data_IF_126818905102
#
_entry.id   IF_126818905102
#
_cell.length_a   1.000
_cell.length_b   1.000
_cell.length_c   1.000
_cell.angle_alpha   90.00
_cell.angle_beta   90.00
_cell.angle_gamma   90.00
#
_symmetry.space_group_name_H-M   'P 1'
#
loop_
_entity.id
_entity.type
_entity.pdbx_description
1 polymer ?
#
# COMPACT_ATOMS: atom_id res chain seq x y z
N UNK A 1 -22.67 8.16 7.66
CA UNK A 1 -23.60 7.17 6.61
C UNK A 1 -23.79 6.07 7.55
N UNK A 2 -25.11 6.01 7.45
CA UNK A 2 -25.18 4.91 8.84
C UNK A 2 -24.53 3.54 8.06
N UNK A 3 -24.06 2.12 8.38
CA UNK A 3 -23.31 1.15 8.01
C UNK A 3 -24.64 0.50 7.31
N UNK A 4 -25.65 0.24 8.24
CA UNK A 4 -26.82 -0.48 7.36
C UNK A 4 -26.99 -0.25 5.92
N UNK A 5 -27.46 1.45 5.67
CA UNK A 5 -27.49 2.15 4.57
C UNK A 5 -26.73 2.15 3.41
N UNK A 6 -25.29 1.65 3.41
CA UNK A 6 -24.28 1.17 2.89
C UNK A 6 -24.87 0.17 2.16
N UNK A 7 -24.67 -0.83 3.10
CA UNK A 7 -24.78 -2.31 2.87
C UNK A 7 -25.93 -2.51 1.90
N UNK A 8 -27.47 -1.88 2.08
CA UNK A 8 -28.51 -2.21 1.64
C UNK A 8 -28.36 -1.33 -0.04
N UNK A 9 -27.48 -0.17 -0.14
CA UNK A 9 -26.92 0.39 -1.13
C UNK A 9 -26.23 -0.37 -2.13
N UNK A 10 -25.13 -1.27 -1.84
CA UNK A 10 -24.37 -2.45 -2.21
C UNK A 10 -25.22 -3.16 -2.98
N UNK A 11 -26.02 -3.71 -1.96
CA UNK A 11 -27.05 -4.84 -2.63
C UNK A 11 -27.82 -4.87 -3.80
N UNK A 12 -28.71 -3.69 -3.37
CA UNK A 12 -29.33 -3.08 -5.24
C UNK A 12 -28.12 -2.59 -5.93
N UNK A 13 -26.99 -2.15 -6.05
CA UNK A 13 -26.32 -1.95 -6.67
C UNK A 13 -25.64 -3.75 -7.70
N UNK A 14 -26.01 -4.32 -6.67
CA UNK A 14 -25.84 -5.96 -7.18
C UNK A 14 -26.53 -6.50 -8.34
N UNK A 15 -27.57 -5.93 -7.39
CA UNK A 15 -28.81 -6.48 -8.47
C UNK A 15 -28.82 -6.08 -9.80
N UNK A 16 -28.59 -4.84 -9.92
CA UNK A 16 -28.50 -4.12 -11.24
C UNK A 16 -27.62 -4.63 -12.17
N UNK A 17 -26.38 -4.80 -11.70
CA UNK A 17 -25.11 -5.18 -12.36
C UNK A 17 -24.94 -6.95 -12.27
N UNK A 18 -24.87 -7.27 -11.54
CA UNK A 18 -25.06 -9.23 -11.81
C UNK A 18 -25.83 -9.82 -12.75
N UNK A 19 -27.11 -9.24 -13.22
CA UNK A 19 -27.73 -9.70 -14.96
C UNK A 19 -26.84 -9.87 -16.27
N UNK A 20 -25.93 -7.93 -16.02
CA UNK A 20 -25.35 -7.93 -17.01
C UNK A 20 -24.13 -8.86 -16.70
N UNK A 21 -23.62 -8.60 -15.46
CA UNK A 21 -22.12 -9.50 -15.57
C UNK A 21 -22.75 -11.25 -15.81
N UNK A 22 -23.51 -11.91 -15.46
CA UNK A 22 -23.72 -13.22 -16.27
C UNK A 22 -23.83 -12.87 -17.61
N UNK A 23 -24.47 -12.04 -18.01
CA UNK A 23 -24.98 -11.79 -19.34
C UNK A 23 -23.93 -11.67 -20.20
N UNK A 24 -22.60 -10.70 -20.21
CA UNK A 24 -21.17 -10.97 -20.59
C UNK A 24 -20.59 -12.32 -20.41
N UNK A 25 -20.10 -13.19 -19.34
CA UNK A 25 -19.51 -14.21 -19.22
C UNK A 25 -20.42 -15.21 -19.95
N UNK A 26 -21.55 -15.38 -20.33
CA UNK A 26 -22.28 -16.01 -21.33
C UNK A 26 -22.21 -15.90 -22.53
N UNK A 27 -21.93 -14.81 -23.05
CA UNK A 27 -21.23 -14.43 -24.09
C UNK A 27 -19.83 -14.76 -24.22
N UNK A 28 -19.13 -15.17 -23.70
CA UNK A 28 -18.09 -15.81 -23.39
C UNK A 28 -16.78 -14.24 -23.20
N UNK A 29 -17.07 -13.10 -22.74
CA UNK A 29 -15.98 -12.15 -22.87
C UNK A 29 -15.39 -12.26 -21.56
N UNK A 30 -14.17 -12.26 -21.83
CA UNK A 30 -13.13 -12.36 -21.01
C UNK A 30 -13.31 -11.11 -19.99
N UNK A 31 -12.62 -11.62 -18.79
CA UNK A 31 -11.87 -9.60 -18.00
C UNK A 31 -11.32 -8.67 -18.75
N UNK A 32 -10.36 -9.36 -19.46
CA UNK A 32 -9.00 -8.54 -20.42
C UNK A 32 -9.97 -7.80 -21.53
N UNK A 33 -10.64 -8.70 -21.88
CA UNK A 33 -11.85 -7.86 -23.20
C UNK A 33 -12.28 -6.82 -22.73
N UNK A 34 -13.32 -7.58 -21.57
CA UNK A 34 -14.26 -5.98 -20.79
C UNK A 34 -13.84 -5.21 -20.71
N UNK A 35 -12.02 -5.19 -20.02
CA UNK A 35 -11.36 -3.88 -20.08
C UNK A 35 -10.88 -3.11 -21.00
N UNK A 36 -10.68 -4.09 -22.09
CA UNK A 36 -10.25 -3.27 -23.64
C UNK A 36 -11.42 -2.63 -24.20
N UNK A 37 -12.16 -3.35 -24.13
CA UNK A 37 -13.62 -2.36 -24.41
C UNK A 37 -13.94 -1.25 -23.74
N UNK A 38 -13.61 -1.49 -22.67
CA UNK A 38 -13.51 -0.05 -21.67
C UNK A 38 -12.53 1.41 -22.02
N UNK A 39 -11.32 0.77 -22.99
CA UNK A 39 -10.31 1.26 -23.04
C UNK A 39 -10.41 2.78 -24.33
N UNK A 40 -11.43 0.89 -25.01
CA UNK A 40 -11.70 1.18 -26.80
C UNK A 40 -12.75 2.46 -26.49
N UNK A 41 -13.83 2.68 -25.79
CA UNK A 41 -14.53 3.52 -25.49
C UNK A 41 -13.99 5.01 -25.34
N UNK A 42 -13.19 4.95 -24.26
CA UNK A 42 -12.46 6.14 -23.91
C UNK A 42 -11.81 7.02 -25.40
N UNK A 43 -11.14 5.66 -26.05
CA UNK A 43 -10.77 6.34 -27.01
C UNK A 43 -11.90 7.19 -28.16
N UNK A 44 -13.20 6.02 -28.19
CA UNK A 44 -14.57 7.25 -28.58
C UNK A 44 -14.92 8.39 -28.17
N UNK A 45 -14.22 8.68 -26.62
CA UNK A 45 -14.40 10.06 -26.17
C UNK A 45 -13.37 10.98 -26.52
N UNK A 46 -12.28 10.84 -27.09
CA UNK A 46 -11.11 11.37 -27.36
C UNK A 46 -11.85 11.98 -28.81
N UNK A 47 -12.52 10.95 -29.79
CA UNK A 47 -12.96 10.89 -31.24
C UNK A 47 -13.89 12.38 -30.99
N UNK A 48 -15.01 12.09 -29.78
CA UNK A 48 -15.86 13.14 -29.43
C UNK A 48 -15.51 14.19 -29.61
N UNK A 49 -14.18 14.60 -28.29
CA UNK A 49 -13.58 15.78 -28.00
C UNK A 49 -12.83 16.49 -29.21
N UNK A 50 -12.44 15.61 -30.11
CA UNK A 50 -11.30 15.79 -31.81
C UNK A 50 -12.61 16.37 -32.46
N UNK A 51 -13.57 15.79 -32.69
CA UNK A 51 -14.49 16.22 -33.67
C UNK A 51 -15.11 17.38 -32.91
N UNK A 52 -15.43 17.51 -31.81
CA UNK A 52 -16.12 19.38 -31.10
C UNK A 52 -14.79 19.95 -31.48
N UNK A 53 -13.54 19.92 -31.53
CA UNK A 53 -13.07 21.14 -31.79
C UNK A 53 -12.80 21.58 -33.61
N UNK A 54 -12.57 20.23 -34.22
CA UNK A 54 -12.23 20.50 -36.02
C UNK A 54 -13.96 20.80 -36.68
N UNK A 55 -14.60 20.25 -36.02
CA UNK A 55 -16.52 20.35 -36.56
C UNK A 55 -17.40 21.52 -35.78
N UNK A 56 -17.04 21.48 -34.70
CA UNK A 56 -17.68 22.26 -33.67
C UNK A 56 -17.18 24.15 -33.55
N UNK A 57 -18.26 24.37 -33.16
CA UNK A 57 -17.79 25.92 -32.96
C UNK A 57 -17.96 26.13 -31.11
N UNK A 58 -17.32 26.78 -30.49
CA UNK A 58 -16.79 27.31 -29.65
C UNK A 58 -18.15 27.20 -28.50
N UNK A 59 -19.34 27.34 -28.84
CA UNK A 59 -20.24 27.43 -27.99
C UNK A 59 -21.07 26.60 -28.49
N UNK A 60 -20.81 25.22 -29.28
CA UNK A 60 -21.53 24.21 -29.25
C UNK A 60 -20.47 22.61 -28.12
N UNK A 61 -21.17 23.07 -26.93
CA UNK A 61 -21.12 22.38 -25.94
C UNK A 61 -21.59 20.80 -25.57
N UNK A 62 -22.49 20.86 -26.75
CA UNK A 62 -23.18 19.22 -27.19
C UNK A 62 -22.38 18.30 -27.13
N UNK A 63 -20.75 18.61 -27.80
CA UNK A 63 -19.32 17.04 -28.02
C UNK A 63 -19.24 16.99 -26.50
N UNK A 64 -19.35 18.00 -25.37
CA UNK A 64 -18.72 18.17 -24.04
C UNK A 64 -19.92 17.06 -23.02
N UNK A 65 -20.99 17.49 -23.61
CA UNK A 65 -22.13 16.80 -23.10
C UNK A 65 -22.09 15.18 -23.72
N UNK A 66 -21.80 15.10 -24.79
CA UNK A 66 -21.71 13.42 -25.44
C UNK A 66 -20.79 12.38 -24.82
N UNK A 67 -19.89 13.44 -24.52
CA UNK A 67 -18.23 13.12 -24.18
C UNK A 67 -18.39 12.79 -22.93
N UNK A 68 -18.72 13.26 -21.96
CA UNK A 68 -19.40 13.31 -20.71
C UNK A 68 -20.29 11.66 -20.53
N UNK A 69 -21.01 11.87 -21.30
CA UNK A 69 -22.03 10.63 -21.27
C UNK A 69 -21.43 9.17 -21.94
N UNK A 70 -20.44 9.56 -22.56
CA UNK A 70 -19.88 8.27 -22.42
C UNK A 70 -18.36 7.49 -22.14
N UNK A 71 -18.23 8.85 -21.83
CA UNK A 71 -16.78 8.56 -20.12
C UNK A 71 -17.85 7.42 -18.69
N UNK A 72 -19.26 8.39 -18.72
CA UNK A 72 -19.53 7.61 -17.96
C UNK A 72 -20.30 6.32 -18.04
N UNK A 73 -20.54 6.02 -19.19
CA UNK A 73 -20.69 4.47 -20.02
C UNK A 73 -19.54 3.31 -19.46
N UNK A 74 -18.44 4.24 -20.31
CA UNK A 74 -17.05 3.58 -20.58
C UNK A 74 -16.58 3.18 -19.29
N UNK A 75 -16.67 4.06 -17.47
CA UNK A 75 -16.53 3.71 -16.66
C UNK A 75 -17.07 2.63 -15.55
N UNK A 76 -18.68 2.23 -16.41
CA UNK A 76 -19.20 0.96 -16.20
C UNK A 76 -18.43 -0.28 -16.19
N UNK A 77 -17.46 -0.24 -17.74
CA UNK A 77 -17.08 -1.35 -18.13
C UNK A 77 -15.95 -1.93 -17.24
N UNK A 78 -15.03 -0.51 -17.01
CA UNK A 78 -14.21 -0.69 -15.59
C UNK A 78 -14.58 -1.25 -14.29
N UNK A 79 -15.47 -1.16 -13.97
CA UNK A 79 -16.44 -1.47 -12.95
C UNK A 79 -16.54 -3.34 -13.09
N UNK A 80 -17.37 -3.59 -14.28
CA UNK A 80 -17.44 -4.60 -14.72
C UNK A 80 -16.41 -5.44 -14.66
N UNK A 81 -15.35 -5.50 -15.45
CA UNK A 81 -14.27 -6.47 -16.02
C UNK A 81 -13.66 -7.40 -14.09
N UNK A 82 -13.87 -6.25 -13.05
CA UNK A 82 -13.39 -6.55 -12.30
C UNK A 82 -14.69 -7.93 -11.69
N UNK A 83 -16.06 -7.84 -11.62
CA UNK A 83 -16.72 -8.41 -11.56
C UNK A 83 -16.84 -9.89 -12.19
N UNK A 84 -16.66 -9.46 -13.73
CA UNK A 84 -16.69 -10.59 -14.43
C UNK A 84 -15.41 -11.58 -14.27
N UNK A 85 -14.43 -11.25 -13.80
CA UNK A 85 -13.27 -11.83 -12.92
C UNK A 85 -13.44 -12.77 -12.05
N UNK A 86 -14.24 -11.80 -10.98
CA UNK A 86 -14.72 -12.26 -9.56
C UNK A 86 -16.01 -13.71 -9.88
N UNK A 87 -17.04 -13.66 -10.22
CA UNK A 87 -18.28 -14.06 -10.78
C UNK A 87 -17.65 -15.45 -11.89
N UNK A 88 -17.31 -14.86 -12.72
CA UNK A 88 -16.80 -16.22 -13.69
C UNK A 88 -15.03 -17.06 -13.45
N UNK A 89 -15.03 -16.81 -12.04
CA UNK A 89 -13.90 -17.47 -11.78
C UNK A 89 -12.71 -17.37 -12.89
N UNK A 90 -12.45 -16.17 -13.05
CA UNK A 90 -11.30 -15.87 -14.20
C UNK A 90 -10.38 -15.07 -13.27
N UNK A 91 -10.35 -15.18 -12.50
CA UNK A 91 -9.24 -13.87 -12.20
C UNK A 91 -7.48 -14.76 -12.27
N UNK A 92 -6.89 -13.80 -12.65
CA UNK A 92 -5.40 -13.83 -12.65
C UNK A 92 -4.15 -13.00 -12.24
N UNK A 93 -3.19 -12.56 -11.10
CA UNK A 93 -2.38 -11.63 -11.29
C UNK A 93 -1.95 -11.10 -12.67
N UNK A 94 -1.72 -11.47 -13.80
CA UNK A 94 -1.49 -11.55 -14.80
C UNK A 94 -3.11 -9.96 -15.47
N UNK A 95 -4.15 -10.68 -15.63
CA UNK A 95 -5.29 -9.51 -15.20
C UNK A 95 -5.25 -8.55 -14.25
N UNK A 96 -5.16 -8.36 -13.25
CA UNK A 96 -5.03 -7.41 -11.86
C UNK A 96 -4.26 -6.92 -12.39
N UNK A 97 -3.03 -7.25 -12.92
CA UNK A 97 -1.68 -6.01 -13.49
C UNK A 97 -2.21 -5.15 -15.47
N UNK A 98 -2.84 -5.77 -15.82
CA UNK A 98 -3.29 -5.68 -16.83
C UNK A 98 -4.39 -4.23 -16.78
N UNK A 99 -5.64 -4.78 -16.27
CA UNK A 99 -6.77 -3.93 -15.77
C UNK A 99 -6.42 -2.80 -15.60
N UNK A 100 -5.45 -2.74 -14.22
CA UNK A 100 -4.43 -1.47 -13.62
C UNK A 100 -3.77 -0.98 -14.81
N UNK A 101 -2.96 -1.57 -15.25
CA UNK A 101 -1.96 -0.57 -16.61
C UNK A 101 -2.73 -0.04 -17.75
N UNK A 102 -4.36 -0.69 -18.05
CA UNK A 102 -5.71 0.02 -18.88
C UNK A 102 -6.24 0.98 -18.46
N UNK A 103 -6.58 0.76 -17.48
CA UNK A 103 -6.85 2.08 -16.49
C UNK A 103 -6.21 3.42 -16.76
N UNK A 104 -4.67 3.23 -16.70
CA UNK A 104 -3.96 4.55 -16.48
C UNK A 104 -3.76 5.11 -17.88
N UNK A 105 -3.73 3.92 -18.67
CA UNK A 105 -3.61 4.88 -20.17
C UNK A 105 -5.06 5.06 -20.50
N UNK A 106 -6.46 4.83 -20.04
CA UNK A 106 -7.72 5.24 -20.13
C UNK A 106 -8.07 6.67 -19.06
N UNK A 107 -7.24 7.18 -18.36
CA UNK A 107 -7.54 8.10 -17.89
C UNK A 107 -6.12 9.57 -18.90
N UNK A 108 -5.17 8.53 -19.24
CA UNK A 108 -4.27 9.55 -20.16
C UNK A 108 -5.13 10.12 -20.94
N UNK A 109 -5.69 9.19 -21.98
CA UNK A 109 -6.00 9.45 -22.98
C UNK A 109 -7.39 10.17 -22.72
N UNK A 110 -8.13 9.59 -22.00
CA UNK A 110 -9.44 10.71 -21.70
C UNK A 110 -8.50 12.56 -21.50
N UNK A 111 -8.09 12.36 -20.62
CA UNK A 111 -7.66 13.76 -20.22
C UNK A 111 -6.63 14.63 -21.68
N UNK A 112 -6.39 14.09 -22.34
CA UNK A 112 -5.31 14.11 -23.23
C UNK A 112 -6.89 14.38 -24.45
N UNK A 113 -7.90 13.72 -24.76
CA UNK A 113 -9.37 15.05 -25.27
C UNK A 113 -9.77 16.03 -24.67
N UNK A 114 -9.82 16.63 -23.44
CA UNK A 114 -10.15 16.90 -22.76
C UNK A 114 -9.33 18.40 -22.97
N UNK A 115 -8.19 18.14 -22.69
CA UNK A 115 -6.88 19.17 -23.06
C UNK A 115 -6.88 19.46 -24.41
N UNK A 116 -7.08 18.46 -25.05
CA UNK A 116 -7.21 19.36 -26.92
C UNK A 116 -8.60 19.78 -27.01
N UNK A 117 -9.43 19.69 -26.70
CA UNK A 117 -10.86 20.59 -26.58
C UNK A 117 -10.28 21.61 -26.06
N UNK A 118 -10.22 21.96 -24.64
CA UNK A 118 -10.01 23.10 -24.05
C UNK A 118 -9.09 23.95 -24.46
N UNK A 119 -8.09 23.90 -25.20
CA UNK A 119 -6.60 24.14 -26.27
C UNK A 119 -7.47 24.85 -27.42
N UNK A 120 -7.86 23.92 -28.06
CA UNK A 120 -8.66 24.06 -29.40
C UNK A 120 -9.80 24.97 -29.46
N UNK A 121 -10.07 25.32 -28.22
CA UNK A 121 -11.66 26.44 -28.01
C UNK A 121 -10.42 27.70 -27.41
N UNK A 122 -9.68 27.71 -27.08
CA UNK A 122 -8.92 29.07 -26.52
C UNK A 122 -9.14 28.70 -25.09
N UNK A 123 -9.39 27.64 -24.25
CA UNK A 123 -9.98 27.74 -22.67
C UNK A 123 -8.51 27.48 -22.06
N UNK A 124 -7.30 28.11 -22.53
CA UNK A 124 -5.83 28.07 -21.87
C UNK A 124 -5.76 27.48 -20.37
N UNK A 125 -6.47 28.56 -19.66
CA UNK A 125 -6.58 28.03 -18.37
C UNK A 125 -7.48 27.32 -17.34
N UNK A 126 -8.01 26.21 -18.47
CA UNK A 126 -8.95 25.22 -18.06
C UNK A 126 -8.28 24.23 -18.40
N UNK A 127 -7.33 24.13 -19.65
CA UNK A 127 -6.58 23.18 -20.41
C UNK A 127 -5.00 23.33 -18.90
N UNK A 128 -4.28 24.05 -18.49
CA UNK A 128 -3.75 23.83 -17.58
C UNK A 128 -4.39 23.34 -16.21
N UNK A 129 -5.77 23.88 -15.52
CA UNK A 129 -6.19 22.69 -14.87
C UNK A 129 -6.69 20.91 -14.57
N UNK A 130 -6.45 20.79 -16.14
CA UNK A 130 -7.02 19.63 -16.59
C UNK A 130 -5.68 18.84 -16.77
N UNK A 131 -4.59 19.48 -17.12
CA UNK A 131 -3.32 19.06 -16.94
C UNK A 131 -2.91 18.42 -15.38
N UNK A 132 -3.23 19.27 -14.57
CA UNK A 132 -2.80 19.47 -13.28
C UNK A 132 -3.69 18.57 -12.83
N UNK A 133 -4.63 18.14 -13.05
CA UNK A 133 -5.70 16.68 -12.61
C UNK A 133 -5.31 15.78 -13.04
N UNK A 134 -4.76 15.47 -14.84
CA UNK A 134 -4.12 14.51 -14.89
C UNK A 134 -2.74 14.27 -14.26
N UNK A 135 -2.03 15.46 -13.62
CA UNK A 135 -0.78 14.79 -12.61
C UNK A 135 -0.86 14.29 -11.52
N UNK A 136 -2.18 14.88 -10.98
CA UNK A 136 -2.68 14.19 -9.67
C UNK A 136 -3.40 13.11 -9.77
N UNK A 137 -4.40 12.96 -10.66
CA UNK A 137 -4.56 11.37 -11.32
C UNK A 137 -3.77 10.35 -11.38
N UNK A 138 -2.44 10.73 -12.30
CA UNK A 138 -1.46 9.76 -12.28
C UNK A 138 -0.93 9.39 -10.71
N UNK A 139 -0.47 10.47 -9.89
CA UNK A 139 0.00 10.59 -8.48
C UNK A 139 -0.89 9.75 -7.70
N UNK A 140 -2.09 9.89 -7.78
CA UNK A 140 -2.91 9.25 -6.78
C UNK A 140 -2.83 7.50 -6.75
N UNK A 141 -2.33 7.04 -8.07
CA UNK A 141 -2.60 5.61 -8.75
C UNK A 141 -1.54 5.33 -8.13
N UNK A 142 -0.26 5.85 -8.79
CA UNK A 142 1.34 5.43 -8.28
C UNK A 142 1.78 5.46 -6.97
N UNK A 143 0.94 6.10 -6.10
CA UNK A 143 1.76 6.33 -4.57
C UNK A 143 1.31 5.29 -3.91
N UNK A 144 -0.09 4.79 -4.61
CA UNK A 144 -0.76 3.93 -4.04
C UNK A 144 0.21 2.45 -4.15
N UNK A 145 0.56 2.51 -5.38
CA UNK A 145 1.02 0.87 -5.92
C UNK A 145 2.32 1.05 -5.22
N UNK A 146 2.80 1.63 -4.97
CA UNK A 146 4.52 1.99 -4.40
C UNK A 146 4.05 1.64 -3.48
N UNK A 147 3.63 2.59 -2.30
CA UNK A 147 2.96 2.02 -1.16
C UNK A 147 2.71 0.72 -0.27
N UNK A 148 1.74 0.12 -1.44
CA UNK A 148 1.18 -1.43 -1.51
C UNK A 148 2.59 -2.25 -1.99
N UNK A 149 3.73 -1.70 -2.82
CA UNK A 149 4.67 -2.51 -2.91
C UNK A 149 5.61 -2.50 -2.06
N UNK A 150 5.65 -1.51 -1.52
CA UNK A 150 6.42 -1.37 0.01
C UNK A 150 5.76 -2.63 1.29
N UNK A 151 4.53 -2.49 0.57
CA UNK A 151 3.90 -3.71 1.69
C UNK A 151 2.93 -2.77 3.07
N UNK A 152 2.16 -1.50 2.46
CA UNK A 152 1.74 -0.60 2.95
C UNK A 152 0.48 -0.41 2.60
N UNK A 153 -1.24 -1.05 3.26
CA UNK A 153 -1.69 -1.00 2.53
C UNK A 153 -2.51 0.50 2.57
N UNK A 154 -2.64 1.29 1.34
CA UNK A 154 -3.11 2.64 0.54
C UNK A 154 -4.35 2.98 0.03
N UNK A 155 -5.53 2.36 0.84
CA UNK A 155 -7.05 2.66 1.00
C UNK A 155 -7.93 3.87 0.94
N UNK A 156 -6.94 4.85 1.89
CA UNK A 156 -7.70 6.56 1.71
C UNK A 156 -7.72 7.15 0.37
N UNK A 157 -8.23 8.50 0.43
CA UNK A 157 -8.25 9.31 -0.29
C UNK A 157 -9.42 9.78 -0.63
N UNK A 158 -9.28 11.48 -1.07
CA UNK A 158 -10.60 11.83 -1.07
C UNK A 158 -11.30 11.95 -2.37
N UNK A 159 -9.80 12.08 -3.36
CA UNK A 159 -10.57 11.75 -4.82
C UNK A 159 -10.17 10.39 -5.72
N UNK A 160 -10.58 9.26 -5.67
CA UNK A 160 -10.52 7.92 -6.32
C UNK A 160 -11.19 8.25 -7.09
N UNK A 161 -10.70 7.28 -8.20
CA UNK A 161 -10.86 6.77 -9.22
C UNK A 161 -12.74 6.97 -10.03
N UNK A 162 -13.66 6.35 -9.14
CA UNK A 162 -15.36 6.62 -9.25
C UNK A 162 -15.24 7.89 -9.23
N UNK A 163 -14.87 8.70 -8.09
CA UNK A 163 -15.22 9.66 -7.59
C UNK A 163 -14.69 10.56 -9.17
N UNK A 164 -13.31 10.73 -9.56
CA UNK A 164 -12.98 11.73 -10.60
C UNK A 164 -13.86 11.22 -12.11
N UNK A 165 -13.90 9.95 -11.98
CA UNK A 165 -15.20 9.56 -13.76
C UNK A 165 -16.64 10.22 -13.30
N UNK A 166 -17.03 10.63 -12.18
CA UNK A 166 -18.36 10.75 -12.24
C UNK A 166 -18.09 12.40 -11.81
N UNK A 167 -17.20 13.02 -11.40
CA UNK A 167 -17.12 14.36 -11.26
C UNK A 167 -17.12 14.97 -12.90
N UNK A 168 -16.40 14.28 -13.75
CA UNK A 168 -15.88 14.52 -15.07
C UNK A 168 -17.03 14.40 -15.60
N UNK A 169 -17.59 13.21 -15.87
CA UNK A 169 -18.73 12.46 -16.64
C UNK A 169 -20.12 13.74 -16.61
N UNK A 170 -20.66 13.61 -14.94
CA UNK A 170 -21.74 14.68 -14.87
C UNK A 170 -21.73 16.14 -14.62
N UNK A 171 -20.29 16.92 -14.72
CA UNK A 171 -19.98 18.12 -15.17
C UNK A 171 -19.99 18.14 -16.19
N UNK A 172 -19.97 17.12 -16.97
CA UNK A 172 -19.60 17.74 -18.79
C UNK A 172 -20.81 17.36 -19.45
N UNK A 173 -22.08 16.20 -19.22
CA UNK A 173 -23.58 16.13 -19.33
C UNK A 173 -24.14 17.39 -19.11
N UNK A 174 -24.07 18.13 -17.65
CA UNK A 174 -24.80 19.18 -17.15
C UNK A 174 -24.17 20.34 -18.14
N UNK A 175 -22.96 20.37 -18.25
CA UNK A 175 -22.62 21.50 -19.08
C UNK A 175 -23.10 21.47 -20.12
N UNK A 176 -23.15 20.22 -21.17
CA UNK A 176 -24.15 20.38 -22.50
C UNK A 176 -25.14 20.52 -22.55
N UNK A 177 -26.28 19.90 -21.40
CA UNK A 177 -27.68 19.81 -21.22
C UNK A 177 -27.78 21.74 -21.15
N UNK A 178 -27.13 22.31 -20.31
CA UNK A 178 -27.01 23.70 -19.68
C UNK A 178 -26.84 24.28 -21.16
N UNK A 179 -25.82 24.06 -21.92
CA UNK A 179 -25.77 24.86 -22.98
C UNK A 179 -26.76 25.12 -24.03
N UNK A 180 -27.34 23.66 -24.14
CA UNK A 180 -28.87 23.85 -24.88
C UNK A 180 -29.98 24.50 -24.65
N UNK A 181 -30.04 25.01 -22.89
CA UNK A 181 -31.15 25.93 -22.26
C UNK A 181 -30.75 27.50 -22.63
N UNK A 182 -29.49 27.83 -21.85
CA UNK A 182 -29.03 29.15 -21.80
C UNK A 182 -28.05 29.22 -23.08
N UNK A 183 -27.66 28.85 -23.92
CA UNK A 183 -26.58 29.47 -24.93
C UNK A 183 -25.36 28.46 -24.36
N UNK A 184 -24.40 28.11 -25.38
CA UNK A 184 -22.88 27.51 -24.82
C UNK A 184 -22.13 28.67 -25.03
N UNK A 185 -22.30 29.98 -25.05
CA UNK A 185 -21.56 31.06 -25.09
C UNK A 185 -22.43 32.39 -23.84
N UNK A 186 -23.36 32.06 -22.95
CA UNK A 186 -23.53 32.72 -22.23
C UNK A 186 -22.68 32.86 -21.34
N UNK A 187 -22.92 34.56 -21.08
CA UNK A 187 -21.40 35.27 -19.92
C UNK A 187 -22.12 35.66 -19.05
N UNK A 188 -21.81 35.74 -17.80
CA UNK A 188 -22.22 36.96 -16.47
C UNK A 188 -20.89 37.34 -16.18
N UNK A 189 -21.84 38.47 -16.32
CA UNK A 189 -20.18 39.94 -15.99
C UNK A 189 -20.85 40.65 -14.24
N UNK A 190 -19.95 41.16 -13.21
CA UNK A 190 -20.24 41.45 -12.55
C UNK A 190 -19.60 42.78 -12.26
N UNK A 191 -20.40 43.69 -12.46
CA UNK A 191 -19.60 45.17 -12.31
C UNK A 191 -18.26 45.61 -11.52
N UNK A 192 -17.26 45.24 -11.84
CA UNK A 192 -15.93 45.96 -10.95
C UNK A 192 -15.17 44.99 -10.56
N UNK A 193 -14.88 43.36 -11.77
CA UNK A 193 -14.52 42.30 -11.96
C UNK A 193 -13.77 42.25 -13.15
N UNK A 194 -12.54 42.42 -13.93
CA UNK A 194 -12.38 42.28 -15.46
C UNK A 194 -12.22 41.47 -15.78
N UNK A 195 -12.83 40.29 -15.21
CA UNK A 195 -12.75 38.98 -15.90
C UNK A 195 -14.09 38.31 -15.72
N UNK A 196 -14.82 37.27 -16.73
CA UNK A 196 -15.78 36.86 -17.00
C UNK A 196 -15.95 35.87 -15.19
N UNK A 197 -17.18 36.13 -14.77
CA UNK A 197 -16.71 35.06 -13.42
C UNK A 197 -17.73 33.89 -13.67
N UNK A 198 -18.59 33.85 -14.97
CA UNK A 198 -19.19 32.44 -15.53
C UNK A 198 -19.25 32.48 -16.91
N UNK A 199 -18.98 31.34 -17.42
CA UNK A 199 -19.30 31.19 -18.80
C UNK A 199 -19.80 29.61 -18.67
N UNK A 200 -20.48 29.30 -20.15
CA UNK A 200 -21.29 28.19 -20.05
C UNK A 200 -20.15 26.94 -19.62
N UNK A 201 -19.33 27.02 -20.53
CA UNK A 201 -18.50 25.48 -20.10
C UNK A 201 -17.81 25.85 -18.20
N UNK A 202 -17.76 26.61 -17.93
CA UNK A 202 -17.40 27.02 -16.24
C UNK A 202 -18.41 25.46 -15.75
N UNK A 203 -19.16 25.16 -16.06
CA UNK A 203 -20.22 24.32 -15.36
C UNK A 203 -19.36 22.74 -15.52
N UNK A 204 -18.38 22.76 -16.44
CA UNK A 204 -17.41 21.76 -16.51
C UNK A 204 -16.12 21.86 -16.42
N UNK A 205 -15.92 23.20 -16.15
CA UNK A 205 -14.22 23.57 -15.95
C UNK A 205 -14.24 23.92 -14.46
N UNK A 206 -15.00 24.05 -13.77
CA UNK A 206 -15.00 24.57 -12.29
C UNK A 206 -14.68 23.45 -11.50
N UNK A 207 -15.55 22.29 -11.66
CA UNK A 207 -15.76 20.59 -11.34
C UNK A 207 -14.31 20.27 -11.54
N UNK A 208 -13.75 20.41 -12.84
CA UNK A 208 -12.22 19.73 -13.19
C UNK A 208 -10.90 20.77 -12.33
N UNK A 209 -11.13 21.88 -12.08
CA UNK A 209 -10.48 22.52 -11.28
C UNK A 209 -10.67 22.08 -9.60
N UNK A 210 -11.43 21.98 -9.11
CA UNK A 210 -11.63 21.08 -7.95
C UNK A 210 -10.99 19.91 -8.01
N UNK A 211 -11.75 18.77 -8.84
CA UNK A 211 -11.05 17.48 -9.04
C UNK A 211 -9.34 17.80 -8.77
N UNK A 212 -8.59 19.12 -9.87
CA UNK A 212 -7.38 19.26 -10.05
C UNK A 212 -6.65 19.22 -8.48
N UNK A 213 -7.25 20.07 -7.58
CA UNK A 213 -6.76 20.71 -6.16
C UNK A 213 -6.68 19.02 -5.71
N UNK A 214 -8.02 18.69 -5.25
CA UNK A 214 -8.58 17.24 -5.06
C UNK A 214 -7.45 16.23 -5.16
N UNK A 215 -6.91 15.75 -6.35
CA UNK A 215 -6.39 15.02 -6.94
C UNK A 215 -4.87 15.06 -6.29
N UNK A 216 -4.94 16.45 -6.46
CA UNK A 216 -2.89 16.18 -5.70
C UNK A 216 -3.28 16.15 -4.44
N UNK A 217 -3.94 17.07 -3.20
CA UNK A 217 -4.21 16.73 -1.97
C UNK A 217 -4.11 15.43 -1.86
N UNK A 218 -5.31 14.51 -2.48
CA UNK A 218 -5.04 12.66 -1.76
C UNK A 218 -3.65 12.56 -2.15
N UNK A 219 -3.10 12.66 -3.35
CA UNK A 219 -1.65 12.06 -3.35
C UNK A 219 -0.84 12.44 -2.70
N UNK A 220 -0.13 13.67 -2.16
CA UNK A 220 0.63 14.01 -0.91
C UNK A 220 -0.41 13.15 0.34
N UNK A 221 -1.36 13.11 1.02
CA UNK A 221 -2.06 12.69 1.56
C UNK A 221 -1.68 11.15 1.97
N UNK A 222 -1.73 10.44 0.53
CA UNK A 222 -1.46 8.68 0.18
C UNK A 222 0.17 9.01 0.81
N UNK A 223 1.08 9.95 0.62
CA UNK A 223 2.34 9.76 0.61
C UNK A 223 3.06 9.85 2.13
N UNK A 224 2.14 10.81 2.83
CA UNK A 224 1.85 11.65 4.17
C UNK A 224 1.77 9.75 5.02
N UNK A 225 0.65 9.63 4.73
CA UNK A 225 -0.02 8.54 5.17
C UNK A 225 1.06 7.34 5.42
N UNK A 226 1.64 6.85 3.84
CA UNK A 226 2.38 6.17 3.81
C UNK A 226 4.03 5.86 4.87
N UNK A 227 4.53 7.56 4.56
CA UNK A 227 5.34 7.91 5.65
C UNK A 227 5.06 7.62 7.22
N UNK A 228 3.58 8.08 7.47
CA UNK A 228 3.57 7.43 9.12
C UNK A 228 3.12 6.14 9.04
N UNK A 229 2.77 5.39 8.09
CA UNK A 229 2.70 3.86 8.32
C UNK A 229 4.25 3.82 8.45
N UNK A 230 5.25 3.70 7.43
CA UNK A 230 6.46 3.21 7.71
C UNK A 230 7.30 3.78 9.08
N UNK A 231 6.85 5.10 9.29
CA UNK A 231 7.17 5.26 10.52
C UNK A 231 6.81 4.41 11.29
N UNK A 232 5.16 4.36 11.68
CA UNK A 232 4.54 3.25 12.76
C UNK A 232 5.22 1.92 12.73
N UNK A 233 5.25 1.44 11.43
CA UNK A 233 6.38 0.26 12.01
C UNK A 233 7.48 -0.06 12.49
N UNK A 234 8.53 0.94 12.41
CA UNK A 234 9.43 1.44 13.47
C UNK A 234 8.82 2.12 14.74
N UNK A 235 7.67 2.57 15.14
CA UNK A 235 6.94 2.40 16.38
C UNK A 235 6.33 1.32 16.95
N UNK A 236 6.01 0.71 16.16
CA UNK A 236 5.65 -0.87 16.74
C UNK A 236 6.62 -1.86 17.04
N UNK A 237 7.89 -1.59 16.61
CA UNK A 237 9.38 -1.81 17.42
C UNK A 237 9.91 -1.38 18.23
N UNK A 238 9.61 -0.27 18.49
CA UNK A 238 9.58 0.55 19.98
C UNK A 238 8.51 0.77 20.91
N UNK A 239 6.95 -0.25 20.78
CA UNK A 239 5.85 0.26 21.29
C UNK A 239 6.28 -0.57 22.91
N UNK A 240 7.17 -1.42 22.80
CA UNK A 240 7.50 -2.62 24.13
C UNK A 240 8.21 -1.94 25.00
N UNK A 241 8.95 -0.43 24.62
CA UNK A 241 9.45 0.24 25.62
C UNK A 241 8.15 1.19 26.34
N UNK A 242 6.75 1.37 25.56
CA UNK A 242 6.50 2.34 26.34
C UNK A 242 5.25 2.01 27.39
N UNK A 243 5.07 0.52 27.24
CA UNK A 243 4.33 0.36 28.41
C UNK A 243 4.78 -0.08 29.58
N UNK A 244 5.90 0.95 29.82
CA UNK A 244 7.12 0.90 31.70
C UNK A 244 6.72 2.32 31.87
N UNK A 245 6.26 3.65 30.66
CA UNK A 245 6.12 5.14 30.99
C UNK A 245 5.15 5.94 32.08
N UNK A 246 5.17 5.06 32.93
CA UNK A 246 4.00 4.96 34.29
C UNK A 246 4.06 5.89 34.88
N UNK A 247 4.27 7.27 34.39
CA UNK A 247 3.63 8.91 35.61
C UNK A 247 5.37 8.81 36.60
N UNK A 248 6.23 9.05 35.64
CA UNK A 248 7.47 9.30 36.60
C UNK A 248 7.68 10.61 36.73
N UNK A 249 6.82 10.66 37.96
CA UNK A 249 7.39 12.16 38.90
C UNK A 249 8.42 11.59 39.45
N UNK A 250 9.15 12.50 39.25
CA UNK A 250 10.97 13.04 39.62
C UNK A 250 11.26 12.62 40.99
N UNK A 251 11.62 11.29 40.93
CA UNK A 251 12.61 11.00 41.86
C UNK A 251 13.67 9.85 42.12
N UNK A 252 14.60 10.60 42.07
CA UNK A 252 16.09 9.91 41.77
C UNK A 252 16.28 8.39 42.36
N UNK A 253 15.92 7.30 42.11
CA UNK A 253 16.47 6.02 42.53
C UNK A 253 16.55 4.95 40.64
N UNK A 254 17.91 4.77 41.26
CA UNK A 254 18.19 4.00 39.90
C UNK A 254 17.61 2.45 39.88
N UNK A 255 16.60 2.19 39.54
CA UNK A 255 15.91 0.96 39.18
C UNK A 255 16.85 0.51 38.57
N UNK A 256 17.22 -1.04 39.79
CA UNK A 256 18.16 -2.05 39.03
C UNK A 256 17.75 -2.64 37.38
N UNK A 257 18.80 -2.75 36.46
CA UNK A 257 18.36 -3.52 35.23
C UNK A 257 17.59 -4.69 35.13
N UNK A 258 16.45 -4.50 34.59
CA UNK A 258 15.58 -5.77 34.31
C UNK A 258 15.99 -7.09 34.24
N UNK A 259 15.51 -7.47 35.41
CA UNK A 259 16.12 -9.17 35.06
C UNK A 259 15.07 -10.20 34.11
N UNK A 260 16.62 -10.55 32.85
CA UNK A 260 15.35 -10.61 31.80
C UNK A 260 15.43 -12.48 31.55
N UNK A 261 13.87 -13.21 31.71
CA UNK A 261 13.20 -14.09 31.97
C UNK A 261 14.32 -14.96 30.59
N UNK A 262 14.79 -16.63 30.89
CA UNK A 262 15.24 -17.30 29.88
C UNK A 262 14.02 -17.95 29.29
N UNK A 263 13.71 -18.10 28.15
CA UNK A 263 12.47 -19.15 27.52
C UNK A 263 12.52 -20.58 27.97
N UNK A 264 11.91 -21.19 28.07
CA UNK A 264 11.71 -22.69 28.50
C UNK A 264 10.91 -23.10 27.93
N UNK A 265 10.31 -24.47 27.36
CA UNK A 265 9.46 -25.11 27.00
C UNK A 265 9.12 -24.87 25.63
N UNK A 266 10.18 -24.91 25.01
CA UNK A 266 9.84 -24.54 23.38
C UNK A 266 11.39 -25.40 22.50
N UNK A 267 10.43 -26.35 21.94
CA UNK A 267 11.07 -27.81 21.91
C UNK A 267 12.10 -27.60 20.87
N UNK A 268 12.12 -26.48 19.87
CA UNK A 268 12.65 -26.48 18.52
C UNK A 268 13.54 -25.05 18.78
N UNK A 269 13.44 -24.42 19.99
CA UNK A 269 14.00 -23.14 19.65
C UNK A 269 15.45 -23.35 19.18
N UNK A 270 15.62 -21.87 18.44
CA UNK A 270 17.04 -22.26 17.44
C UNK A 270 17.99 -21.24 18.58
N UNK A 271 17.64 -19.94 18.69
CA UNK A 271 17.65 -18.64 20.10
C UNK A 271 16.55 -17.94 19.95
N UNK A 272 17.13 -16.69 21.01
CA UNK A 272 16.37 -15.76 20.93
C UNK A 272 16.54 -14.40 21.54
N UNK A 273 15.84 -13.28 21.13
CA UNK A 273 16.51 -12.20 21.18
C UNK A 273 15.50 -10.81 22.01
N UNK A 274 16.84 -10.66 23.06
CA UNK A 274 16.21 -9.74 24.07
C UNK A 274 16.93 -8.34 23.81
N UNK A 275 16.17 -7.64 24.25
CA UNK A 275 16.66 -5.54 24.06
C UNK A 275 16.46 -4.21 25.83
N UNK A 276 16.81 -4.16 26.30
CA UNK A 276 16.68 -3.17 27.25
C UNK A 276 15.62 -1.97 26.48
N UNK A 277 14.47 -1.71 27.23
CA UNK A 277 14.06 -1.95 28.85
C UNK A 277 13.35 -3.12 28.71
N UNK A 278 12.91 -3.67 27.59
CA UNK A 278 11.87 -4.43 27.48
C UNK A 278 12.03 -5.61 27.31
N UNK A 279 11.40 -6.92 28.33
CA UNK A 279 11.45 -7.93 28.65
C UNK A 279 10.89 -8.75 27.76
N UNK A 280 10.22 -8.94 27.03
CA UNK A 280 9.45 -9.55 26.30
C UNK A 280 10.60 -9.62 24.83
N UNK A 281 10.41 -11.18 24.82
CA UNK A 281 11.29 -11.84 23.78
C UNK A 281 10.88 -11.93 22.69
N UNK A 282 12.00 -12.04 21.29
CA UNK A 282 11.52 -12.68 20.33
C UNK A 282 12.30 -13.61 20.31
N UNK A 283 11.27 -15.12 19.78
CA UNK A 283 11.71 -16.30 19.63
C UNK A 283 11.99 -16.73 18.14
N UNK A 284 13.29 -17.28 18.03
CA UNK A 284 13.74 -17.89 16.58
C UNK A 284 13.77 -19.75 16.81
N UNK A 285 12.70 -20.20 16.18
CA UNK A 285 12.26 -21.67 16.58
C UNK A 285 11.93 -22.14 15.14
N UNK A 286 12.77 -23.44 14.96
CA UNK A 286 12.37 -23.76 13.89
C UNK A 286 11.31 -24.64 13.51
N UNK A 287 11.04 -24.08 12.18
CA UNK A 287 9.24 -24.30 11.37
C UNK A 287 9.37 -25.54 11.09
N UNK A 288 8.87 -26.48 12.08
CA UNK A 288 8.68 -27.66 11.88
C UNK A 288 6.93 -28.08 10.94
N UNK A 289 7.31 -29.01 9.74
CA UNK A 289 5.49 -28.84 9.47
C UNK A 289 5.14 -29.95 10.57
N UNK A 290 3.51 -30.35 9.76
CA UNK A 290 2.73 -31.50 10.56
C UNK A 290 3.52 -32.79 10.57
N UNK A 291 4.17 -32.78 9.70
CA UNK A 291 4.38 -34.35 9.03
C UNK A 291 6.26 -34.90 9.55
N UNK A 292 6.71 -33.25 10.80
CA UNK A 292 7.83 -33.69 10.99
C UNK A 292 8.86 -33.52 10.43
N UNK A 293 8.89 -32.58 8.79
CA UNK A 293 10.02 -32.57 8.25
C UNK A 293 9.98 -30.41 8.10
N UNK A 294 11.35 -30.30 8.10
CA UNK A 294 11.57 -29.02 7.77
C UNK A 294 10.83 -28.37 6.26
N UNK A 295 10.49 -26.85 7.04
CA UNK A 295 9.65 -26.30 6.01
C UNK A 295 10.86 -25.80 5.08
N UNK A 296 11.21 -26.10 4.12
CA UNK A 296 12.60 -26.05 3.18
C UNK A 296 12.22 -24.44 2.73
N UNK A 297 11.12 -23.77 3.04
CA UNK A 297 10.84 -22.47 1.85
C UNK A 297 11.14 -21.08 3.36
N UNK A 298 10.18 -21.46 4.54
CA UNK A 298 10.75 -20.86 5.42
C UNK A 298 11.10 -21.49 6.77
N UNK A 299 12.43 -22.10 7.02
CA UNK A 299 13.06 -23.19 7.83
C UNK A 299 12.55 -22.39 9.23
N UNK A 300 12.47 -21.06 9.73
CA UNK A 300 12.88 -20.19 10.63
C UNK A 300 11.08 -19.58 11.34
N UNK A 301 10.66 -19.84 12.15
CA UNK A 301 9.46 -19.56 12.95
C UNK A 301 10.08 -18.27 13.34
N UNK A 302 9.62 -17.05 13.59
CA UNK A 302 9.79 -15.80 14.59
C UNK A 302 8.27 -15.89 14.85
N UNK A 303 8.45 -15.30 16.56
CA UNK A 303 6.94 -14.92 17.36
C UNK A 303 7.95 -13.76 18.35
N UNK A 304 6.73 -13.55 19.11
CA UNK A 304 6.91 -12.38 20.32
C UNK A 304 6.72 -14.29 21.55
N UNK A 305 7.39 -14.08 22.91
CA UNK A 305 6.78 -14.16 24.08
C UNK A 305 6.80 -13.27 24.95
N UNK A 306 5.29 -12.81 25.27
CA UNK A 306 4.57 -11.64 25.95
C UNK A 306 5.32 -11.90 27.37
N UNK A 307 6.54 -11.76 28.04
CA UNK A 307 6.46 -12.21 29.73
C UNK A 307 5.90 -11.27 30.31
N UNK A 308 5.57 -9.81 30.30
CA UNK A 308 4.90 -8.96 30.43
C UNK A 308 3.25 -8.95 30.25
N UNK A 309 3.20 -9.71 29.80
CA UNK A 309 1.20 -9.93 29.50
C UNK A 309 1.18 -11.75 30.06
N UNK A 310 1.98 -12.22 30.69
CA UNK A 310 1.36 -13.01 31.45
C UNK A 310 2.37 -14.58 30.61
N UNK A 311 3.55 -13.90 29.88
CA UNK A 311 4.28 -15.16 28.97
C UNK A 311 3.69 -15.95 27.78
N UNK A 312 2.39 -15.38 26.84
CA UNK A 312 1.68 -15.52 25.81
C UNK A 312 2.49 -15.47 24.27
N UNK A 313 2.53 -16.77 23.41
CA UNK A 313 3.11 -16.87 22.19
C UNK A 313 1.84 -15.92 21.59
N UNK A 314 2.94 -14.43 20.49
CA UNK A 314 2.05 -13.92 19.58
C UNK A 314 3.12 -13.72 18.40
N UNK A 315 1.99 -13.91 17.00
CA UNK A 315 2.54 -13.45 15.93
C UNK A 315 3.30 -12.52 15.70
N UNK A 316 4.21 -12.14 14.91
CA UNK A 316 5.28 -10.69 14.13
C UNK A 316 3.87 -10.50 13.31
N UNK A 317 3.72 -9.26 13.55
CA UNK A 317 2.97 -8.32 12.37
C UNK A 317 3.89 -8.18 10.91
N UNK A 318 3.10 -7.97 9.71
CA UNK A 318 3.84 -8.04 8.49
C UNK A 318 5.09 -6.96 8.94
N UNK A 319 5.00 -5.52 9.73
CA UNK A 319 6.18 -4.65 9.10
C UNK A 319 7.01 -5.41 9.93
N UNK A 320 6.82 -5.59 11.58
CA UNK A 320 7.65 -6.10 12.48
C UNK A 320 9.09 -7.48 11.45
N UNK A 321 8.16 -8.04 10.52
CA UNK A 321 8.59 -9.50 9.87
C UNK A 321 9.35 -9.09 9.05
N UNK A 322 9.11 -8.06 8.13
CA UNK A 322 9.74 -7.58 7.16
C UNK A 322 10.87 -6.18 6.95
N UNK A 323 10.97 -5.55 8.72
CA UNK A 323 11.87 -4.07 8.83
C UNK A 323 12.74 -4.50 10.00
N UNK A 324 12.25 -5.34 10.83
CA UNK A 324 13.26 -5.54 12.03
C UNK A 324 13.31 -7.48 12.39
N UNK A 325 12.75 -8.05 13.26
CA UNK A 325 12.87 -8.65 13.62
C UNK A 325 12.59 -10.41 12.37
N UNK A 326 12.41 -10.07 11.30
CA UNK A 326 12.58 -10.96 10.34
C UNK A 326 13.77 -11.68 9.76
N UNK A 327 13.95 -12.91 9.65
CA UNK A 327 15.18 -13.46 8.65
C UNK A 327 15.26 -13.68 7.53
N UNK A 328 15.92 -13.21 6.68
CA UNK A 328 16.21 -13.59 5.08
C UNK A 328 16.72 -14.71 4.96
N UNK A 329 16.13 -16.02 4.97
CA UNK A 329 16.72 -17.33 4.30
C UNK A 329 17.38 -17.40 2.91
N UNK A 330 18.68 -17.78 2.64
CA UNK A 330 19.07 -18.40 1.72
C UNK A 330 19.45 -19.91 1.93
N UNK A 331 18.85 -20.84 1.13
CA UNK A 331 19.35 -22.31 0.87
C UNK A 331 20.68 -22.25 0.37
N UNK A 332 21.68 -23.07 0.86
CA UNK A 332 23.07 -23.69 0.52
C UNK A 332 23.54 -24.55 -0.45
N UNK A 333 21.93 -25.44 0.03
CA UNK A 333 22.17 -27.13 -0.22
C UNK A 333 22.44 -27.42 0.97
N UNK A 334 22.40 -28.90 0.74
CA UNK A 334 22.84 -29.80 1.76
C UNK A 334 22.37 -29.96 3.28
N UNK A 335 20.83 -29.24 3.25
CA UNK A 335 20.46 -28.78 5.05
C UNK A 335 20.83 -28.30 5.62
N UNK A 336 21.75 -26.79 4.61
CA UNK A 336 21.94 -25.97 5.14
C UNK A 336 21.42 -24.37 4.57
N UNK A 337 21.29 -23.28 5.17
CA UNK A 337 20.86 -22.02 5.02
C UNK A 337 21.56 -21.39 5.49
N UNK A 338 21.63 -20.09 4.79
CA UNK A 338 22.55 -18.66 5.42
C UNK A 338 21.36 -18.23 5.60
N UNK A 339 21.38 -17.49 6.69
CA UNK A 339 20.49 -16.47 7.65
C UNK A 339 20.96 -15.35 7.85
N UNK A 340 19.96 -14.09 7.14
CA UNK A 340 20.45 -12.87 7.56
C UNK A 340 19.15 -12.28 8.43
N UNK A 341 19.41 -11.53 9.18
CA UNK A 341 18.88 -10.61 10.27
C UNK A 341 17.89 -9.16 9.31
N UNK A 342 16.85 -8.94 9.06
CA UNK A 342 17.07 -7.86 8.43
C UNK A 342 17.11 -6.68 9.02
N UNK A 343 17.35 -6.76 10.23
CA UNK A 343 17.64 -5.19 10.84
C UNK A 343 19.35 -5.43 10.76
N UNK A 344 20.11 -6.18 10.42
CA UNK A 344 21.43 -5.93 10.53
C UNK A 344 21.85 -7.73 9.74
N UNK A 345 22.45 -7.09 8.89
CA UNK A 345 22.58 -7.79 7.64
C UNK A 345 24.31 -8.45 7.73
N UNK A 346 25.25 -7.18 9.05
CA UNK A 346 26.38 -7.29 8.56
C UNK A 346 26.48 -8.89 9.16
N UNK A 347 25.99 -9.18 10.06
CA UNK A 347 26.73 -10.49 10.84
C UNK A 347 25.60 -11.81 10.19
N UNK A 348 26.52 -12.63 9.66
CA UNK A 348 26.04 -13.83 8.67
C UNK A 348 25.61 -15.12 10.04
N UNK A 349 24.61 -15.40 9.44
CA UNK A 349 24.39 -16.92 10.36
C UNK A 349 23.98 -17.71 9.43
N UNK A 350 24.03 -19.73 10.34
CA UNK A 350 23.96 -19.93 9.24
C UNK A 350 23.12 -21.48 10.25
N UNK A 351 22.01 -21.82 9.58
CA UNK A 351 20.98 -23.05 10.37
C UNK A 351 21.65 -24.16 9.70
N UNK A 352 22.14 -25.17 10.06
CA UNK A 352 23.12 -26.54 9.69
C UNK A 352 23.05 -27.71 11.23
N UNK A 353 22.73 -28.48 10.12
CA UNK A 353 22.72 -29.88 11.37
C UNK A 353 24.00 -30.13 12.25
N UNK A 354 24.10 -30.36 13.60
CA UNK A 354 25.07 -30.88 14.55
C UNK A 354 25.43 -32.18 13.87
N UNK A 355 26.78 -32.58 14.52
CA UNK A 355 26.74 -34.04 14.49
C UNK A 355 26.04 -34.91 14.62
N UNK A 356 25.15 -34.70 16.04
CA UNK A 356 23.98 -35.70 16.70
C UNK A 356 22.63 -35.33 16.04
N UNK A 357 22.86 -34.56 14.73
CA UNK A 357 21.35 -34.43 13.58
C UNK A 357 20.91 -33.34 13.81
N UNK A 358 20.94 -32.64 15.25
CA UNK A 358 19.96 -31.74 15.46
C UNK A 358 20.18 -29.65 14.91
N UNK A 359 19.22 -29.25 14.24
CA UNK A 359 19.40 -27.73 13.76
C UNK A 359 19.70 -27.01 14.66
N UNK A 360 20.89 -26.24 14.54
CA UNK A 360 21.25 -25.25 15.27
C UNK A 360 21.63 -24.07 14.09
N UNK A 361 21.64 -23.08 14.87
CA UNK A 361 21.84 -21.88 14.13
C UNK A 361 23.37 -21.83 14.39
N UNK A 362 24.44 -21.60 13.85
CA UNK A 362 26.14 -20.92 13.83
C UNK A 362 25.96 -19.64 13.60
N UNK A 363 26.73 -18.97 14.16
CA UNK A 363 27.35 -17.46 13.83
C UNK A 363 28.55 -17.42 14.60
N UNK A 364 29.48 -16.51 13.80
CA UNK A 364 31.02 -16.35 14.23
C UNK A 364 30.83 -15.33 15.38
N UNK A 365 31.55 -16.03 16.89
CA UNK A 365 31.52 -15.06 17.82
C UNK A 365 32.99 -14.64 18.17
N UNK A 366 33.17 -13.98 18.09
CA UNK A 366 34.82 -13.29 18.26
C UNK A 366 35.52 -14.42 16.80
N UNK A 367 36.10 -14.95 17.31
CA UNK A 367 37.07 -15.99 16.36
C UNK A 367 36.44 -17.73 16.21
N UNK A 368 35.52 -18.22 17.31
CA UNK A 368 34.96 -19.20 17.02
C UNK A 368 33.41 -19.44 16.21
N UNK A 369 33.04 -20.21 15.30
CA UNK A 369 31.73 -20.55 15.15
C UNK A 369 31.18 -21.67 15.88
N UNK A 370 30.13 -20.38 16.69
CA UNK A 370 29.81 -21.24 17.91
C UNK A 370 28.03 -21.41 18.04
N UNK A 371 27.65 -22.50 18.22
CA UNK A 371 25.85 -22.17 18.24
C UNK A 371 25.36 -21.33 19.27
N UNK A 372 24.40 -20.34 18.40
CA UNK A 372 24.32 -19.02 18.96
C UNK A 372 22.79 -19.30 20.06
N UNK A 373 22.53 -19.17 20.81
CA UNK A 373 21.33 -19.59 22.05
C UNK A 373 21.45 -17.75 22.26
N UNK A 374 21.49 -16.55 22.24
CA UNK A 374 20.75 -15.40 22.52
C UNK A 374 21.71 -14.45 21.89
N UNK A 375 20.95 -13.70 21.42
CA UNK A 375 21.01 -11.94 21.02
C UNK A 375 20.37 -11.10 22.21
N UNK A 376 21.40 -10.19 22.43
CA UNK A 376 21.12 -8.88 23.45
C UNK A 376 21.07 -7.54 22.85
N UNK A 377 20.49 -6.73 23.19
CA UNK A 377 20.60 -5.37 22.62
C UNK A 377 20.35 -4.45 23.64
N UNK A 378 21.61 -4.12 23.73
CA UNK A 378 21.52 -2.73 25.08
C UNK A 378 21.32 -1.14 23.99
N UNK A 379 19.82 -0.71 24.49
CA UNK A 379 19.63 0.62 24.45
C UNK A 379 19.20 1.51 25.49
N UNK A 380 20.43 2.63 24.85
CA UNK A 380 20.21 3.94 25.92
C UNK A 380 20.05 5.15 24.87
N UNK A 381 18.47 5.96 25.45
CA UNK A 381 18.47 6.91 24.71
C UNK A 381 18.21 6.89 23.18
N UNK A 382 17.86 7.94 22.42
CA UNK A 382 18.04 7.70 21.12
C UNK A 382 16.24 8.31 20.50
N UNK A 383 16.24 8.79 19.55
CA UNK A 383 14.83 9.10 19.49
C UNK A 383 13.92 7.39 19.29
N UNK A 384 12.33 7.76 19.13
CA UNK A 384 11.17 6.70 18.96
C UNK A 384 11.95 6.01 17.70
N UNK A 385 12.09 6.93 16.59
CA UNK A 385 12.25 5.88 15.75
C UNK A 385 14.02 5.95 14.83
N UNK A 386 14.70 5.89 15.72
CA UNK A 386 16.24 5.64 15.90
C UNK A 386 16.86 5.56 17.57
N UNK A 387 16.28 4.14 18.00
CA UNK A 387 17.05 3.80 18.74
C UNK A 387 18.48 4.30 18.99
N UNK A 388 19.10 4.23 20.14
CA UNK A 388 20.66 4.57 20.17
C UNK A 388 21.34 3.06 20.86
N UNK A 389 21.43 2.19 20.12
CA UNK A 389 21.94 1.12 20.29
C UNK A 389 23.36 0.92 21.06
N UNK A 390 23.43 0.92 22.29
CA UNK A 390 25.36 1.15 22.79
C UNK A 390 25.82 -0.13 22.16
N UNK A 391 25.78 -1.24 22.03
CA UNK A 391 25.92 -2.69 22.10
C UNK A 391 24.94 -3.54 21.92
N UNK A 392 25.41 -4.39 21.15
CA UNK A 392 24.92 -6.01 20.30
C UNK A 392 25.64 -7.27 21.04
N UNK A 393 25.39 -8.30 22.23
CA UNK A 393 26.25 -9.09 22.94
C UNK A 393 25.27 -10.46 21.91
N UNK A 394 26.25 -11.16 21.68
CA UNK A 394 26.11 -12.57 20.85
C UNK A 394 26.60 -13.24 22.16
N UNK A 395 25.99 -14.45 22.66
CA UNK A 395 26.08 -15.64 23.54
C UNK A 395 25.46 -16.42 22.55
N UNK A 396 26.59 -17.90 22.80
CA UNK A 396 26.79 -19.22 22.36
C UNK A 396 27.36 -19.78 22.88
N UNK A 397 27.34 -21.13 22.42
CA UNK A 397 27.94 -22.37 22.94
C UNK A 397 29.32 -22.86 22.53
N UNK A 398 30.72 -23.02 21.94
CA UNK A 398 31.46 -23.52 21.25
C UNK A 398 31.26 -24.91 21.21
N UNK A 399 30.91 -25.67 19.77
CA UNK A 399 30.92 -26.91 19.63
C UNK A 399 31.57 -27.98 20.34
N UNK A 400 33.19 -27.46 20.12
CA UNK A 400 34.05 -27.86 20.20
C UNK A 400 34.21 -27.86 21.92
N UNK A 401 34.39 -27.33 22.38
CA UNK A 401 34.57 -27.29 24.38
C UNK A 401 33.26 -27.19 25.05
N UNK A 402 31.74 -26.99 24.55
CA UNK A 402 30.85 -27.22 24.97
C UNK A 402 30.68 -26.26 26.20
N UNK A 403 31.47 -24.84 25.91
CA UNK A 403 31.73 -23.52 26.89
C UNK A 403 30.89 -22.81 26.40
N UNK A 404 30.42 -21.75 27.03
CA UNK A 404 29.63 -20.60 26.78
C UNK A 404 30.69 -19.58 26.73
N UNK A 405 30.50 -18.76 24.98
CA UNK A 405 31.28 -17.67 24.43
C UNK A 405 30.58 -16.53 24.46
N UNK A 406 30.94 -15.31 24.46
CA UNK A 406 30.31 -14.47 23.97
C UNK A 406 30.98 -13.16 23.66
N UNK A 407 30.78 -12.05 22.87
CA UNK A 407 31.17 -10.93 21.53
C UNK A 407 29.98 -9.67 21.99
N UNK A 408 30.60 -8.67 22.41
CA UNK A 408 29.99 -7.47 22.20
C UNK A 408 30.50 -6.68 21.15
N UNK A 409 29.16 -5.99 20.25
CA UNK A 409 29.64 -5.02 18.78
C UNK A 409 28.89 -3.84 19.34
N UNK A 410 29.67 -3.10 18.89
CA UNK A 410 29.23 -1.65 18.80
C UNK A 410 28.49 -1.68 17.51
N UNK A 411 27.43 -1.24 17.26
CA UNK A 411 26.91 -1.60 15.45
C UNK A 411 27.11 -0.70 14.53
#
# INVERSE_FOLDING_TARGET
>A
MNKQWRDKLQQLIYLVINPIVKGLIKMGLTPNAVTLIGFALNIGVVIIFVSGVEEGHRGDLSYVGWAGALTLFAGLFDMLDGQVARLGNMGSRFGALFDSVLDRYSEMVLFFGICYYLIGHHYFLSSIFAFIALIGSMMVSYTRARAEGLGIECKGGLMQRPERVVIISVSAIACGITSHYIGGDYKLFVPGIPFHIFETISIFTIPLFVMAVMTNITAIGRLMDAKKALSAGLVLLALPLMTFAGDGKDTGKHVGDPVFPVPSNIPHMLFYMQRTPNINTIIYDLNIQKDGTLDTDEPVSVYWMRYADGGEKKDLNYIQRKFAYGIKVKSLGNDKYSLHSVAYAKKEMFLMKSPTGDYHVYAKIGNTMAILNRIYLQIEGGTFWFPNVVYIELKGIDPASGKEIKEQIKP
#
